data_IF_754528722248
#
_entry.id   IF_754528722248
#
_cell.length_a   1.000
_cell.length_b   1.000
_cell.length_c   1.000
_cell.angle_alpha   90.00
_cell.angle_beta   90.00
_cell.angle_gamma   90.00
#
_symmetry.space_group_name_H-M   'P 1'
#
loop_
_entity.id
_entity.type
_entity.pdbx_description
1 polymer ?
#
# COMPACT_ATOMS: atom_id res chain seq x y z
N UNK A 1 -23.37 4.85 38.85
CA UNK A 1 -23.07 6.40 39.01
C UNK A 1 -22.66 6.88 38.02
N UNK A 2 -23.38 8.07 37.48
CA UNK A 2 -23.50 9.50 36.38
C UNK A 2 -21.88 9.60 36.20
N UNK A 3 -21.37 9.69 36.51
CA UNK A 3 -19.39 10.24 36.55
C UNK A 3 -18.52 9.16 35.94
N UNK A 4 -18.73 7.86 36.60
CA UNK A 4 -17.93 6.54 36.39
C UNK A 4 -18.32 6.30 34.68
N UNK A 5 -19.51 6.10 34.96
CA UNK A 5 -20.51 5.60 33.48
C UNK A 5 -19.53 6.72 32.06
N UNK A 6 -19.58 8.24 32.57
CA UNK A 6 -19.51 8.83 31.85
C UNK A 6 -17.99 8.60 31.08
N UNK A 7 -17.12 8.75 31.98
CA UNK A 7 -15.60 8.52 32.52
C UNK A 7 -15.41 6.97 31.40
N UNK A 8 -15.88 6.20 31.62
CA UNK A 8 -15.63 4.86 30.77
C UNK A 8 -16.15 5.22 29.10
N UNK A 9 -17.48 5.48 29.01
CA UNK A 9 -17.42 5.81 27.55
C UNK A 9 -16.50 6.67 26.83
N UNK A 10 -15.91 7.42 27.34
CA UNK A 10 -14.56 8.26 26.82
C UNK A 10 -13.65 7.97 26.70
N UNK A 11 -13.33 6.99 27.77
CA UNK A 11 -12.31 6.35 27.33
C UNK A 11 -12.13 4.82 26.18
N UNK A 12 -13.49 4.34 26.67
CA UNK A 12 -13.89 3.40 25.26
C UNK A 12 -13.78 4.25 23.97
N UNK A 13 -14.63 5.43 23.62
CA UNK A 13 -14.75 6.20 22.18
C UNK A 13 -12.57 6.68 22.37
N UNK A 14 -12.38 6.91 23.02
CA UNK A 14 -10.72 7.50 22.89
C UNK A 14 -9.85 6.27 22.48
N UNK A 15 -10.34 5.03 23.09
CA UNK A 15 -9.53 3.50 22.49
C UNK A 15 -10.21 3.23 21.07
N UNK A 16 -11.17 3.21 20.83
CA UNK A 16 -11.73 3.07 19.20
C UNK A 16 -11.00 3.90 18.27
N UNK A 17 -10.59 5.12 18.55
CA UNK A 17 -10.49 6.40 17.41
C UNK A 17 -8.75 6.28 17.76
N UNK A 18 -7.98 5.60 18.66
CA UNK A 18 -6.51 5.21 18.77
C UNK A 18 -6.31 3.76 17.51
N UNK A 19 -7.52 2.92 18.14
CA UNK A 19 -7.40 1.66 16.94
C UNK A 19 -7.41 1.77 15.64
N UNK A 20 -8.29 3.07 15.83
CA UNK A 20 -8.49 3.14 13.91
C UNK A 20 -7.41 3.87 13.31
N UNK A 21 -6.99 4.60 13.89
CA UNK A 21 -5.25 5.41 13.56
C UNK A 21 -4.43 4.25 13.70
N UNK A 22 -4.44 3.44 14.03
CA UNK A 22 -3.28 2.83 14.44
C UNK A 22 -3.39 1.85 12.57
N UNK A 23 -4.56 1.69 12.80
CA UNK A 23 -4.87 0.62 11.31
C UNK A 23 -4.50 1.04 10.30
N UNK A 24 -5.26 2.35 10.15
CA UNK A 24 -4.93 3.07 9.34
C UNK A 24 -3.26 3.60 9.05
N UNK A 25 -2.51 3.36 9.71
CA UNK A 25 -1.11 3.72 9.82
C UNK A 25 -0.70 2.79 9.48
N UNK A 26 -0.91 1.31 9.62
CA UNK A 26 -0.38 0.40 9.53
C UNK A 26 -0.39 0.47 7.86
N UNK A 27 -1.88 0.44 7.24
CA UNK A 27 -1.98 0.36 5.87
C UNK A 27 -0.68 1.54 5.16
N UNK A 28 -1.13 2.66 5.68
CA UNK A 28 0.10 3.52 4.95
C UNK A 28 1.75 3.16 4.76
N UNK A 29 1.65 2.33 5.94
CA UNK A 29 3.26 2.15 5.66
C UNK A 29 3.25 0.75 4.44
N UNK A 30 2.40 0.19 4.42
CA UNK A 30 1.90 -0.89 3.62
C UNK A 30 2.20 -0.59 2.39
N UNK A 31 1.16 0.41 1.91
CA UNK A 31 0.85 1.17 0.47
C UNK A 31 2.70 1.94 0.07
N UNK A 32 2.98 2.46 1.12
CA UNK A 32 4.52 3.11 0.60
C UNK A 32 5.33 2.28 0.16
N UNK A 33 5.07 0.46 1.02
CA UNK A 33 5.99 -0.39 0.68
C UNK A 33 5.97 -0.90 -0.55
N UNK A 34 4.50 -1.21 -0.98
CA UNK A 34 4.35 -1.65 -2.21
C UNK A 34 4.53 -0.57 -3.52
N UNK A 35 4.45 0.45 -3.32
CA UNK A 35 4.99 1.68 -3.98
C UNK A 35 6.45 1.50 -4.28
N UNK A 36 7.46 1.73 -3.23
CA UNK A 36 9.03 1.23 -3.54
C UNK A 36 9.43 0.11 -4.32
N UNK A 37 8.71 -0.97 -3.70
CA UNK A 37 8.40 -2.33 -4.74
C UNK A 37 8.54 -2.42 -6.10
N UNK A 38 7.32 -1.60 -6.69
CA UNK A 38 6.85 -1.18 -8.08
C UNK A 38 8.23 0.11 -8.65
N UNK A 39 8.45 0.87 -8.02
CA UNK A 39 9.66 1.64 -8.19
C UNK A 39 11.10 0.35 -8.79
N UNK A 40 11.19 0.04 -7.68
CA UNK A 40 12.35 -1.02 -7.84
C UNK A 40 12.22 -1.77 -8.96
N UNK A 41 11.40 -2.38 -8.95
CA UNK A 41 10.59 -3.57 -10.25
C UNK A 41 10.90 -2.21 -11.70
N UNK A 42 10.71 -1.17 -12.11
CA UNK A 42 10.55 -0.27 -12.84
C UNK A 42 11.68 0.01 -13.24
N UNK A 43 12.97 0.33 -12.17
CA UNK A 43 14.24 0.88 -12.17
C UNK A 43 14.73 -1.02 -12.63
N UNK A 44 14.77 -1.73 -11.86
CA UNK A 44 15.19 -3.16 -13.27
C UNK A 44 14.87 -3.46 -14.36
N UNK A 45 13.39 -3.27 -14.52
CA UNK A 45 12.87 -3.44 -16.20
C UNK A 45 13.98 -2.61 -17.14
N UNK A 46 13.81 -1.49 -16.79
CA UNK A 46 14.45 0.15 -17.42
C UNK A 46 16.15 -0.23 -17.47
N UNK A 47 16.92 -0.75 -16.23
CA UNK A 47 18.31 -1.09 -16.29
C UNK A 47 17.98 -2.10 -17.58
N UNK A 48 17.88 -3.14 -17.38
CA UNK A 48 17.95 -4.05 -18.61
C UNK A 48 17.25 -3.96 -19.84
N UNK A 49 16.71 -2.57 -19.83
CA UNK A 49 16.15 -2.59 -21.36
C UNK A 49 17.13 -1.67 -21.68
N UNK A 50 18.06 -0.73 -21.00
CA UNK A 50 19.02 0.27 -21.62
C UNK A 50 20.39 -0.30 -21.84
N UNK A 51 20.43 -1.47 -20.67
CA UNK A 51 21.65 -2.47 -20.85
C UNK A 51 21.73 -3.07 -22.34
N UNK A 52 20.59 -3.72 -23.00
CA UNK A 52 20.26 -4.40 -23.96
C UNK A 52 20.39 -3.42 -25.13
N UNK A 53 19.78 -2.10 -25.29
CA UNK A 53 20.23 -1.24 -25.90
C UNK A 53 21.65 -0.89 -26.34
N UNK A 54 22.35 -0.27 -25.30
CA UNK A 54 23.98 0.07 -25.25
C UNK A 54 24.94 -0.75 -25.51
N UNK A 55 24.23 -2.58 -25.78
CA UNK A 55 24.62 -3.59 -26.20
C UNK A 55 24.57 -3.61 -28.21
N UNK A 56 23.69 -3.14 -28.09
CA UNK A 56 23.30 -2.88 -29.92
C UNK A 56 22.44 -3.83 -29.74
N UNK A 57 21.45 -4.41 -28.72
CA UNK A 57 20.52 -5.12 -29.03
C UNK A 57 19.31 -5.15 -28.57
N UNK A 58 18.50 -6.01 -28.38
CA UNK A 58 16.94 -5.91 -27.79
C UNK A 58 16.96 -7.02 -26.55
N UNK A 59 15.87 -6.63 -25.56
CA UNK A 59 15.83 -7.40 -23.98
C UNK A 59 15.11 -8.75 -24.52
N UNK A 60 15.63 -9.64 -24.57
CA UNK A 60 15.14 -10.75 -24.49
C UNK A 60 13.26 -11.21 -23.93
N UNK A 61 12.80 -11.91 -25.16
CA UNK A 61 11.37 -11.62 -24.83
C UNK A 61 10.67 -12.18 -23.58
N UNK A 62 11.33 -13.24 -22.67
CA UNK A 62 10.73 -14.40 -22.01
C UNK A 62 11.03 -12.83 -20.32
N UNK A 63 12.41 -12.75 -20.58
CA UNK A 63 12.78 -11.56 -19.67
C UNK A 63 12.09 -10.67 -19.59
N UNK A 64 11.83 -9.82 -20.52
CA UNK A 64 11.21 -8.51 -20.75
C UNK A 64 9.77 -9.63 -19.85
N UNK A 65 9.19 -9.95 -20.09
CA UNK A 65 7.42 -10.26 -19.69
C UNK A 65 7.54 -10.69 -17.93
N UNK A 66 8.92 -11.71 -17.66
CA UNK A 66 9.21 -11.79 -16.19
C UNK A 66 9.48 -10.16 -15.19
N UNK A 67 10.32 -9.51 -16.16
CA UNK A 67 10.16 -8.24 -15.64
C UNK A 67 9.16 -7.79 -15.48
N UNK A 68 8.29 -7.24 -16.25
CA UNK A 68 6.68 -6.56 -16.32
C UNK A 68 6.38 -6.92 -15.64
N UNK A 69 5.84 -8.30 -15.64
CA UNK A 69 5.23 -9.39 -14.64
C UNK A 69 5.41 -8.62 -13.30
N UNK A 70 6.60 -8.57 -12.36
CA UNK A 70 7.30 -7.62 -11.02
C UNK A 70 6.19 -6.73 -11.24
N UNK A 71 6.19 -5.58 -12.26
CA UNK A 71 5.50 -4.53 -11.76
C UNK A 71 3.97 -4.46 -12.03
N UNK A 72 3.59 -5.48 -12.77
CA UNK A 72 2.06 -5.64 -12.72
C UNK A 72 1.60 -6.12 -10.95
N UNK A 73 2.54 -7.29 -10.96
CA UNK A 73 2.25 -7.27 -9.35
C UNK A 73 2.40 -6.51 -8.31
N UNK A 74 3.51 -6.14 -8.42
CA UNK A 74 3.40 -4.56 -7.38
C UNK A 74 2.29 -3.79 -7.48
N UNK A 75 1.62 -3.06 -8.71
CA UNK A 75 0.72 -2.13 -9.21
C UNK A 75 -0.90 -3.04 -8.27
N UNK A 76 -0.58 -4.57 -8.67
CA UNK A 76 -1.65 -4.90 -7.72
C UNK A 76 -1.98 -4.49 -6.42
N UNK A 77 -0.82 -4.58 -6.19
CA UNK A 77 -0.71 -4.62 -4.31
C UNK A 77 -1.45 -3.61 -3.97
N UNK A 78 -0.33 -2.08 -4.86
CA UNK A 78 -1.02 -0.37 -4.61
C UNK A 78 -2.43 -1.15 -4.17
N UNK A 79 -3.35 -1.11 -5.25
CA UNK A 79 -4.62 -0.87 -5.76
C UNK A 79 -5.17 -1.77 -4.50
N UNK A 80 -4.73 -2.72 -4.17
CA UNK A 80 -5.25 -3.69 -3.12
C UNK A 80 -5.31 -2.49 -2.11
N UNK A 81 -4.39 -2.39 -1.57
CA UNK A 81 -3.93 -1.64 -0.45
C UNK A 81 -4.21 0.04 -0.20
N UNK A 82 -4.60 0.18 -1.11
CA UNK A 82 -5.43 1.79 -1.32
C UNK A 82 -7.01 1.59 -1.17
N UNK A 83 -7.88 0.12 -2.18
CA UNK A 83 -8.82 -0.15 -1.31
C UNK A 83 -8.96 -0.27 0.04
N UNK A 84 -8.15 -0.46 0.67
CA UNK A 84 -8.50 -1.28 1.72
C UNK A 84 -8.68 0.23 2.66
N UNK A 85 -7.56 1.29 2.40
CA UNK A 85 -7.53 2.59 2.90
C UNK A 85 -9.07 3.64 3.05
N UNK A 86 -9.47 3.07 1.63
CA UNK A 86 -10.63 3.94 1.55
C UNK A 86 -12.15 3.26 2.12
N UNK A 87 -11.72 1.98 2.46
CA UNK A 87 -13.09 0.91 3.25
C UNK A 87 -12.89 1.51 4.48
N UNK A 88 -11.37 1.42 5.12
CA UNK A 88 -11.35 1.97 6.81
C UNK A 88 -11.96 3.26 6.80
N UNK A 89 -11.30 4.25 5.82
CA UNK A 89 -11.81 5.82 5.60
C UNK A 89 -13.46 5.51 5.69
N UNK A 90 -14.16 5.46 5.02
CA UNK A 90 -15.18 5.20 4.58
C UNK A 90 -16.02 4.64 6.07
N UNK A 91 -15.83 3.30 6.55
CA UNK A 91 -16.09 2.89 7.84
C UNK A 91 -15.79 4.13 9.49
N UNK A 92 -14.99 4.60 9.15
CA UNK A 92 -15.12 5.77 10.20
C UNK A 92 -15.89 6.53 10.03
N UNK A 93 -15.75 7.27 8.77
CA UNK A 93 -17.09 8.18 8.22
C UNK A 93 -18.37 8.19 8.99
N UNK A 94 -18.91 6.43 8.82
CA UNK A 94 -19.88 6.14 8.98
C UNK A 94 -20.20 5.98 10.61
N UNK A 95 -19.32 5.68 11.91
CA UNK A 95 -19.04 5.51 12.94
C UNK A 95 -18.70 6.88 13.97
N UNK A 96 -18.54 8.15 12.84
CA UNK A 96 -18.67 9.15 13.40
C UNK A 96 -20.24 10.57 13.36
#
# INVERSE_FOLDING_TARGET
MAIWDTLKRELDKAGQVAQGALDEGKLRLELHRAKQRADEAAASLGFAVYRAKAAGGELEGERYASLAANIMTAEAEIARVEREIETVKTSRAAAS
#
